data_IF_283618827775
#
_entry.id   IF_283618827775
#
_cell.length_a   1.000
_cell.length_b   1.000
_cell.length_c   1.000
_cell.angle_alpha   90.00
_cell.angle_beta   90.00
_cell.angle_gamma   90.00
#
_symmetry.space_group_name_H-M   'P 1'
#
loop_
_entity.id
_entity.type
_entity.pdbx_description
1 polymer ?
#
# COMPACT_ATOMS: atom_id res chain seq x y z
N UNK A 1 -23.03 -22.90 -9.06
CA UNK A 1 -21.91 -23.31 -7.56
C UNK A 1 -21.40 -23.55 -7.63
N UNK A 2 -20.33 -22.39 -6.60
CA UNK A 2 -19.10 -20.73 -6.98
C UNK A 2 -18.09 -21.33 -7.29
N UNK A 3 -17.15 -20.99 -8.72
CA UNK A 3 -15.86 -20.72 -8.88
C UNK A 3 -15.30 -19.55 -8.85
N UNK A 4 -16.24 -18.40 -8.56
CA UNK A 4 -15.74 -16.93 -8.71
C UNK A 4 -15.62 -16.38 -7.24
N UNK A 5 -15.28 -17.75 -6.14
CA UNK A 5 -14.70 -17.21 -5.03
C UNK A 5 -12.93 -17.17 -5.13
N UNK A 6 -12.12 -17.68 -5.76
CA UNK A 6 -10.70 -17.74 -6.05
C UNK A 6 -9.75 -16.53 -5.90
N UNK A 7 -10.66 -15.65 -6.77
CA UNK A 7 -10.14 -14.11 -6.97
C UNK A 7 -10.34 -13.17 -5.95
N UNK A 8 -11.35 -13.17 -4.83
CA UNK A 8 -11.36 -12.87 -3.77
C UNK A 8 -10.56 -12.65 -2.37
N UNK A 9 -9.81 -13.95 -2.36
CA UNK A 9 -8.62 -14.28 -0.95
C UNK A 9 -7.65 -13.18 -0.79
N UNK A 10 -6.81 -12.47 -2.08
CA UNK A 10 -5.57 -12.09 -1.82
C UNK A 10 -5.80 -10.50 -1.73
N UNK A 11 -7.10 -9.77 -1.95
CA UNK A 11 -7.26 -8.52 -1.75
C UNK A 11 -6.61 -8.23 -0.13
N UNK A 12 -5.92 -6.62 -0.26
CA UNK A 12 -5.40 -6.20 1.67
C UNK A 12 -6.78 -4.98 1.29
N UNK A 13 -7.02 -5.05 2.52
CA UNK A 13 -7.88 -3.70 2.73
C UNK A 13 -7.38 -2.81 3.37
N UNK A 14 -6.82 -1.64 2.94
CA UNK A 14 -6.20 -0.73 3.53
C UNK A 14 -7.39 0.69 4.29
N UNK A 15 -7.09 0.71 5.19
CA UNK A 15 -8.38 1.52 6.10
C UNK A 15 -7.68 2.93 5.79
N UNK A 16 -7.85 4.29 5.88
CA UNK A 16 -8.18 5.17 6.19
C UNK A 16 -8.38 6.18 7.22
N UNK A 17 -8.18 6.79 8.07
CA UNK A 17 -8.20 8.04 8.67
C UNK A 17 -8.91 8.40 7.98
N UNK A 18 -10.46 9.21 8.93
CA UNK A 18 -11.31 10.53 8.27
C UNK A 18 -10.04 11.59 7.43
N UNK A 19 -9.07 12.09 7.95
CA UNK A 19 -8.12 13.17 7.23
C UNK A 19 -7.29 12.67 6.32
N UNK A 20 -7.96 11.20 5.81
CA UNK A 20 -7.07 10.83 4.40
C UNK A 20 -7.73 10.53 3.40
N UNK A 21 -9.31 10.16 4.00
CA UNK A 21 -10.26 9.87 3.24
C UNK A 21 -10.68 11.06 2.09
N UNK A 22 -10.27 12.41 2.18
CA UNK A 22 -10.97 12.96 1.13
C UNK A 22 -9.72 13.10 0.01
N UNK A 23 -8.34 13.07 0.93
CA UNK A 23 -6.95 12.79 -0.60
C UNK A 23 -7.39 11.39 -1.46
N UNK A 24 -8.33 10.62 -0.69
CA UNK A 24 -8.70 9.10 -1.59
C UNK A 24 -10.22 9.22 -2.14
N UNK A 25 -10.24 10.45 -2.45
CA UNK A 25 -11.70 10.52 -3.12
C UNK A 25 -12.95 10.37 -2.37
N UNK A 26 -12.56 10.85 -1.00
CA UNK A 26 -13.77 10.37 -0.52
C UNK A 26 -14.22 9.11 0.48
N UNK A 27 -13.59 8.19 0.02
CA UNK A 27 -13.62 6.72 0.16
C UNK A 27 -12.53 6.76 1.90
N UNK A 28 -13.10 5.47 2.68
CA UNK A 28 -12.49 5.44 4.02
C UNK A 28 -11.61 3.98 4.05
N UNK A 29 -12.28 3.64 3.12
CA UNK A 29 -11.24 2.24 2.32
C UNK A 29 -10.97 2.23 1.06
N UNK A 30 -9.42 1.52 1.16
CA UNK A 30 -9.01 1.08 -0.03
C UNK A 30 -8.91 -0.50 -0.29
N UNK A 31 -9.34 -0.92 -1.52
CA UNK A 31 -9.03 -2.29 -1.78
C UNK A 31 -8.07 -2.27 -2.36
N UNK A 32 -7.00 -3.12 -2.31
CA UNK A 32 -5.92 -3.64 -3.44
C UNK A 32 -5.79 -5.21 -3.30
N UNK A 33 -5.70 -5.35 -4.38
CA UNK A 33 -5.53 -6.61 -5.24
C UNK A 33 -3.94 -6.98 -5.62
N UNK A 34 -3.28 -7.67 -4.76
CA UNK A 34 -1.84 -7.40 -5.03
C UNK A 34 -1.90 -9.12 -6.11
N UNK A 35 -1.64 -9.12 -6.92
CA UNK A 35 -1.95 -9.91 -8.39
C UNK A 35 -3.06 -10.23 -9.02
N UNK A 36 -2.93 -9.40 -10.26
CA UNK A 36 -3.00 -10.67 -11.67
C UNK A 36 -1.51 -10.20 -12.36
N UNK A 37 -1.39 -11.99 -12.78
CA UNK A 37 -0.41 -11.63 -13.53
C UNK A 37 -0.45 -10.93 -14.83
N UNK A 38 0.19 -9.82 -14.92
CA UNK A 38 -0.39 -9.09 -16.38
C UNK A 38 0.26 -10.16 -17.32
N UNK A 39 -0.46 -10.49 -17.68
CA UNK A 39 0.26 -11.19 -19.17
C UNK A 39 1.12 -10.46 -20.22
N UNK A 40 1.88 -10.67 -20.31
CA UNK A 40 3.17 -10.11 -21.95
C UNK A 40 3.85 -8.65 -21.69
N UNK A 41 5.15 -8.57 -21.36
CA UNK A 41 5.92 -8.62 -22.60
C UNK A 41 5.91 -6.87 -23.05
N UNK A 42 7.08 -6.12 -22.45
CA UNK A 42 7.17 -5.14 -23.38
C UNK A 42 8.27 -3.71 -22.96
N UNK A 43 9.36 -4.48 -23.84
CA UNK A 43 10.83 -3.50 -23.57
C UNK A 43 10.53 -1.89 -23.51
N UNK A 44 11.32 -1.31 -22.78
CA UNK A 44 12.02 -0.06 -22.70
C UNK A 44 12.13 0.38 -21.49
N UNK A 45 13.79 1.11 -21.17
CA UNK A 45 14.50 1.66 -21.99
C UNK A 45 14.80 2.99 -20.87
N UNK A 46 15.50 3.37 -20.04
CA UNK A 46 15.64 4.80 -19.51
C UNK A 46 15.86 4.41 -18.40
N UNK A 47 17.74 5.36 -18.16
CA UNK A 47 18.39 5.36 -17.04
C UNK A 47 17.68 6.59 -16.03
N UNK A 48 17.47 6.83 -14.96
CA UNK A 48 17.01 7.65 -14.07
C UNK A 48 17.39 6.85 -12.75
N UNK A 49 18.13 7.40 -11.39
CA UNK A 49 18.76 7.37 -10.50
C UNK A 49 17.42 6.94 -9.65
N UNK A 50 17.60 6.03 -8.63
CA UNK A 50 16.58 5.93 -7.37
C UNK A 50 15.04 5.27 -7.63
N UNK A 51 15.03 4.24 -8.98
CA UNK A 51 13.82 3.35 -9.04
C UNK A 51 13.86 2.13 -8.71
N UNK A 52 12.97 2.12 -7.12
CA UNK A 52 12.68 0.78 -6.85
C UNK A 52 11.76 0.33 -7.73
N UNK A 53 12.26 -0.90 -8.81
CA UNK A 53 11.62 -1.19 -10.08
C UNK A 53 10.04 -1.59 -9.98
N UNK A 54 9.34 -0.74 -10.71
CA UNK A 54 8.04 -1.70 -11.41
C UNK A 54 7.97 -2.56 -11.70
N UNK A 55 7.58 -3.62 -11.39
CA UNK A 55 6.48 -4.71 -11.65
C UNK A 55 7.15 -6.40 -11.63
N UNK A 56 6.71 -6.64 -10.57
CA UNK A 56 7.18 -8.50 -10.86
C UNK A 56 6.74 -9.18 -9.65
N UNK A 57 5.91 -10.13 -9.52
CA UNK A 57 5.50 -10.81 -8.47
C UNK A 57 5.91 -10.82 -6.98
N UNK A 58 6.36 -9.84 -7.00
CA UNK A 58 6.68 -9.56 -5.27
C UNK A 58 5.53 -9.44 -4.07
N UNK A 59 5.87 -10.61 -2.88
CA UNK A 59 5.09 -11.13 -2.03
C UNK A 59 4.14 -9.09 -1.70
N UNK A 60 3.11 -9.34 -1.38
CA UNK A 60 2.46 -8.26 -1.22
C UNK A 60 3.29 -7.38 0.61
N UNK A 61 4.13 -6.69 0.23
CA UNK A 61 4.35 -5.82 1.11
C UNK A 61 4.11 -4.59 1.84
N UNK A 62 4.21 -3.88 2.61
CA UNK A 62 3.76 -2.52 2.78
C UNK A 62 4.61 -1.94 1.75
N UNK A 63 5.93 -2.37 1.40
CA UNK A 63 6.42 -1.17 0.18
C UNK A 63 6.15 -1.50 -1.03
N UNK A 64 5.56 -2.59 -1.38
CA UNK A 64 4.22 -2.67 -2.67
C UNK A 64 2.71 -2.02 -2.74
N UNK A 65 2.20 -1.99 -1.53
CA UNK A 65 1.34 -1.37 -1.11
C UNK A 65 1.42 0.22 -1.50
N UNK A 66 2.39 0.93 -0.56
CA UNK A 66 2.64 1.97 -0.73
C UNK A 66 3.42 2.80 -1.83
N UNK A 67 3.88 2.01 -2.90
CA UNK A 67 3.92 2.19 -4.91
C UNK A 67 2.52 2.23 -4.82
N UNK A 68 1.66 1.24 -5.00
CA UNK A 68 0.43 1.03 -5.35
C UNK A 68 -0.49 2.20 -4.93
N UNK A 69 -0.15 2.16 -3.97
CA UNK A 69 -0.72 3.87 -3.47
C UNK A 69 -0.07 5.33 -3.95
N UNK A 70 0.83 5.04 -4.19
CA UNK A 70 1.83 6.68 -5.11
C UNK A 70 1.15 6.41 -6.77
N UNK A 71 1.03 5.36 -7.23
CA UNK A 71 0.23 5.64 -8.76
C UNK A 71 -1.13 5.58 -9.08
N UNK A 72 -2.10 5.05 -7.48
CA UNK A 72 -3.61 5.27 -7.51
C UNK A 72 -3.73 6.36 -7.07
N UNK A 73 -3.25 6.80 -5.92
CA UNK A 73 -3.61 8.00 -4.81
C UNK A 73 -2.40 8.88 -4.20
N UNK A 74 -1.73 9.60 -5.38
CA UNK A 74 -0.66 10.27 -4.85
C UNK A 74 -0.68 11.38 -3.50
N UNK A 75 -1.60 11.73 -3.52
CA UNK A 75 -2.50 12.27 -2.13
C UNK A 75 -2.71 11.71 -1.22
N UNK A 76 -2.80 11.02 -1.15
CA UNK A 76 -2.89 10.31 0.39
C UNK A 76 -1.16 9.70 0.57
N UNK A 77 -0.61 9.35 -0.34
CA UNK A 77 0.87 8.66 -0.42
C UNK A 77 1.82 9.81 0.23
N UNK A 78 1.77 11.04 -0.42
CA UNK A 78 2.26 12.34 0.11
C UNK A 78 2.24 12.74 1.32
N UNK A 79 1.14 11.92 2.18
CA UNK A 79 0.76 12.28 3.72
C UNK A 79 1.62 11.32 4.41
N UNK A 80 1.78 9.79 3.88
CA UNK A 80 1.75 8.68 4.74
C UNK A 80 3.82 9.26 4.34
N UNK A 81 4.27 8.95 3.19
CA UNK A 81 5.53 8.58 2.83
C UNK A 81 6.02 10.33 3.16
N UNK A 82 7.56 10.76 3.27
CA UNK A 82 7.51 12.13 3.04
C UNK A 82 8.67 11.91 1.50
N UNK A 83 9.91 13.20 1.33
CA UNK A 83 10.08 13.69 -0.13
C UNK A 83 11.59 12.48 -0.08
N UNK A 84 12.00 12.01 1.05
CA UNK A 84 12.80 11.16 1.12
C UNK A 84 12.67 9.72 0.61
N UNK A 85 11.09 9.52 0.21
CA UNK A 85 10.44 7.94 0.21
C UNK A 85 10.27 7.12 1.81
N UNK A 86 10.63 7.74 2.88
CA UNK A 86 10.49 6.89 4.30
C UNK A 86 9.78 7.78 4.60
N UNK A 87 8.79 6.49 5.21
CA UNK A 87 7.40 6.70 6.29
C UNK A 87 7.78 7.74 7.10
N UNK A 88 6.42 8.63 7.14
CA UNK A 88 6.35 9.74 7.70
C UNK A 88 6.53 9.29 9.69
N UNK A 89 7.12 9.63 10.58
CA UNK A 89 7.14 9.47 12.13
C UNK A 89 5.98 9.55 12.47
N UNK A 90 4.83 10.52 12.12
CA UNK A 90 4.03 11.04 12.47
C UNK A 90 2.58 10.04 12.27
N UNK A 91 2.70 9.13 10.84
CA UNK A 91 2.13 8.02 10.80
C UNK A 91 2.40 6.56 11.03
N UNK A 92 1.91 6.05 11.43
CA UNK A 92 1.63 4.43 12.05
C UNK A 92 0.79 3.77 11.17
N UNK A 93 1.51 2.63 10.71
CA UNK A 93 0.68 1.14 9.94
C UNK A 93 0.72 0.41 10.59
N UNK A 94 -0.44 -0.45 11.03
CA UNK A 94 -0.70 -1.61 11.29
C UNK A 94 -1.27 -2.68 10.51
N UNK A 95 -0.53 -3.64 10.58
CA UNK A 95 -1.09 -5.05 9.61
C UNK A 95 -1.59 -5.66 10.43
N UNK A 96 -2.78 -6.31 10.37
CA UNK A 96 -3.73 -7.36 11.17
C UNK A 96 -3.91 -6.73 12.95
N UNK A 97 -3.56 -5.83 13.05
CA UNK A 97 -3.62 -5.09 14.42
C UNK A 97 -2.11 -4.93 14.83
N UNK A 98 -1.13 -5.37 14.06
CA UNK A 98 0.58 -5.26 15.07
C UNK A 98 1.16 -4.23 14.08
N UNK A 99 2.07 -3.16 14.51
CA UNK A 99 3.03 -1.93 14.10
C UNK A 99 3.84 -2.48 13.15
N UNK A 100 3.82 -2.02 12.24
CA UNK A 100 5.13 -2.44 11.09
C UNK A 100 5.87 -1.91 11.61
N UNK A 101 6.46 -1.18 12.96
CA UNK A 101 7.37 -1.06 13.05
C UNK A 101 8.08 -2.00 13.96
N UNK A 102 7.32 -2.66 15.00
CA UNK A 102 7.49 -3.71 15.68
C UNK A 102 7.82 -5.04 14.43
N UNK A 103 7.57 -4.38 13.80
CA UNK A 103 7.58 -6.08 12.32
C UNK A 103 8.91 -5.82 11.90
N UNK A 104 8.57 -5.37 10.24
CA UNK A 104 9.85 -5.58 9.41
C UNK A 104 9.57 -4.29 8.63
N UNK A 105 8.96 -3.34 8.88
CA UNK A 105 8.50 -1.91 8.39
C UNK A 105 7.91 -2.05 7.16
N UNK A 106 8.47 -1.37 6.26
CA UNK A 106 8.22 -1.68 4.82
C UNK A 106 8.38 -3.02 3.95
N UNK A 107 8.98 -3.89 4.81
CA UNK A 107 9.36 -4.93 4.46
C UNK A 107 8.66 -6.35 5.00
N UNK A 108 7.44 -5.73 6.15
CA UNK A 108 6.76 -6.46 6.26
C UNK A 108 5.74 -7.05 5.16
N UNK A 109 5.65 -8.51 5.48
CA UNK A 109 4.82 -9.25 4.31
C UNK A 109 3.34 -8.94 4.80
N UNK A 110 2.25 -9.04 3.88
CA UNK A 110 1.03 -8.48 4.01
C UNK A 110 0.57 -10.29 3.57
N UNK A 111 -0.53 -10.68 4.09
CA UNK A 111 -1.30 -11.88 3.82
C UNK A 111 -2.39 -11.91 2.90
N UNK A 112 -2.69 -12.91 2.48
CA UNK A 112 -4.13 -12.65 1.70
C UNK A 112 -5.06 -12.35 2.95
N UNK A 113 -6.26 -11.50 2.31
CA UNK A 113 -7.21 -10.87 3.02
C UNK A 113 -6.33 -9.36 4.70
N UNK A 114 -5.28 -9.20 3.94
CA UNK A 114 -4.39 -8.87 5.91
C UNK A 114 -4.97 -7.30 5.34
N UNK A 115 -5.76 -6.94 6.47
CA UNK A 115 -6.13 -5.14 6.72
C UNK A 115 -4.89 -4.36 7.43
N UNK A 116 -4.57 -3.30 6.64
CA UNK A 116 -3.72 -2.42 7.12
C UNK A 116 -4.20 -1.16 7.24
N UNK A 117 -4.13 -0.93 8.82
CA UNK A 117 -4.42 0.69 8.93
C UNK A 117 -3.73 1.39 9.06
N UNK A 118 -3.83 2.67 8.56
CA UNK A 118 -3.31 3.78 8.72
C UNK A 118 -3.78 5.05 9.55
N UNK A 119 -2.92 5.04 10.87
CA UNK A 119 -2.85 6.33 12.17
C UNK A 119 -2.35 7.24 11.32
N UNK A 120 -2.90 8.29 11.63
CA UNK A 120 -2.09 10.15 11.71
C UNK A 120 -2.01 10.22 13.50
N UNK A 121 -1.07 10.15 13.92
CA UNK A 121 -0.87 10.68 15.38
C UNK A 121 -0.94 12.29 14.83
N UNK A 122 -1.80 13.09 15.14
CA UNK A 122 -2.78 14.40 14.79
C UNK A 122 -2.27 14.05 16.77
N UNK A 123 -0.85 14.88 17.00
CA UNK A 123 -0.37 15.82 17.83
C UNK A 123 -1.83 16.79 17.75
N UNK A 124 -2.96 16.62 18.61
CA UNK A 124 -4.01 17.38 19.03
C UNK A 124 -3.54 18.52 19.31
N UNK A 125 -4.03 19.85 18.42
CA UNK A 125 -4.30 21.10 18.63
C UNK A 125 -5.58 21.35 19.19
#
# INVERSE_FOLDING_TARGET
>A
MPSDAQGAASAVELLLPAALAEAAGGSRSLVFRPGSPGHSAGTAGGAGAGGVGAGGDRAPTIGVLLELLRDRHPGVYRRIVDDAGDIRRHVNLYVDGDDIRDLAGSSTVLGPGAVVLVLQSIAGG
#
